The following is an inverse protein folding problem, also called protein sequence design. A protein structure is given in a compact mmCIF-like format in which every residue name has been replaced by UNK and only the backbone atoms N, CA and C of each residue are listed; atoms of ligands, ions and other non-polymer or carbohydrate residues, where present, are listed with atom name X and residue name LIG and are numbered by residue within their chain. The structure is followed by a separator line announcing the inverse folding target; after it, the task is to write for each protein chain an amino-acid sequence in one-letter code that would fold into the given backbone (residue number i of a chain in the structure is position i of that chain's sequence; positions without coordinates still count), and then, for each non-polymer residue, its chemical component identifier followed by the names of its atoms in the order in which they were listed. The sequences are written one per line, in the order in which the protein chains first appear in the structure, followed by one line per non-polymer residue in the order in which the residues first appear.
data_IF_711464637429
#
_entry.id   IF_711464637429
#
_cell.length_a   1.000
_cell.length_b   1.000
_cell.length_c   1.000
_cell.angle_alpha   90.00
_cell.angle_beta   90.00
_cell.angle_gamma   90.00
#
_symmetry.space_group_name_H-M   'P 1'
#
loop_
_entity.id
_entity.type
_entity.pdbx_description
1 polymer ?
#
# COMPACT_ATOMS: atom_id res chain seq x y z
N UNK A 1 4.60 -3.32 -18.17
CA UNK A 1 6.00 -3.32 -18.59
C UNK A 1 6.53 -2.41 -20.16
N UNK A 2 8.07 -2.14 -19.96
CA UNK A 2 8.41 -1.57 -21.43
C UNK A 2 9.20 -2.37 -21.78
N UNK A 3 9.88 -2.14 -23.59
CA UNK A 3 10.75 -2.66 -24.18
C UNK A 3 12.13 -2.96 -23.24
N UNK A 4 12.47 -2.29 -22.41
CA UNK A 4 13.54 -2.78 -21.38
C UNK A 4 13.70 -2.89 -20.43
N UNK A 5 12.17 -4.15 -19.83
CA UNK A 5 11.94 -4.59 -18.41
C UNK A 5 10.91 -3.96 -17.81
N UNK A 6 10.51 -4.61 -16.56
CA UNK A 6 10.07 -3.64 -15.37
C UNK A 6 10.98 -3.07 -14.68
N UNK A 7 9.82 -1.91 -14.72
CA UNK A 7 9.92 -0.46 -13.82
C UNK A 7 10.01 -0.77 -11.92
N UNK A 8 11.02 -0.94 -11.74
CA UNK A 8 11.06 -1.82 -10.27
C UNK A 8 12.06 -0.27 -9.54
N UNK A 9 12.68 0.62 -10.21
CA UNK A 9 13.21 1.48 -9.32
C UNK A 9 12.68 2.94 -9.16
N UNK A 10 12.34 3.96 -8.65
CA UNK A 10 12.00 5.16 -8.19
C UNK A 10 11.98 6.02 -10.33
N UNK A 11 13.54 5.73 -10.25
CA UNK A 11 13.92 6.39 -11.72
C UNK A 11 13.25 5.66 -12.63
N UNK A 12 13.34 4.90 -12.72
CA UNK A 12 12.56 3.78 -13.81
C UNK A 12 11.20 3.92 -14.08
N UNK A 13 10.38 4.46 -13.02
CA UNK A 13 9.08 4.24 -12.89
C UNK A 13 8.62 5.53 -13.24
N UNK A 14 9.71 6.82 -12.59
CA UNK A 14 9.29 8.25 -13.16
C UNK A 14 9.46 8.62 -14.86
N UNK A 15 10.33 7.90 -15.34
CA UNK A 15 11.21 7.93 -16.29
C UNK A 15 10.00 7.77 -17.47
N UNK A 16 9.39 6.83 -17.49
CA UNK A 16 8.12 5.64 -18.18
C UNK A 16 7.02 6.61 -18.08
N UNK A 17 6.41 7.54 -16.86
CA UNK A 17 5.59 8.27 -16.62
C UNK A 17 6.04 9.49 -17.36
N UNK A 18 7.42 10.05 -17.00
CA UNK A 18 7.59 11.55 -17.52
C UNK A 18 7.11 11.16 -19.74
N UNK A 19 7.63 10.34 -19.90
CA UNK A 19 8.15 9.92 -21.56
C UNK A 19 6.06 9.60 -21.85
N UNK A 20 5.18 8.75 -21.26
CA UNK A 20 4.14 8.66 -21.18
C UNK A 20 3.25 10.00 -21.58
N UNK A 21 3.49 10.90 -20.31
CA UNK A 21 2.73 11.61 -20.24
C UNK A 21 3.37 12.95 -21.26
N UNK A 22 4.21 12.74 -21.83
CA UNK A 22 4.86 14.22 -23.09
C UNK A 22 3.78 13.37 -24.06
N UNK A 23 3.71 12.24 -24.71
CA UNK A 23 3.46 11.55 -26.04
C UNK A 23 1.93 11.45 -25.88
N UNK A 24 1.23 11.46 -24.73
CA UNK A 24 -0.19 11.76 -24.51
C UNK A 24 -0.77 13.16 -24.83
N UNK A 25 0.06 13.70 -24.10
CA UNK A 25 -0.30 15.38 -24.03
C UNK A 25 -0.11 16.16 -25.18
N UNK A 26 1.56 16.11 -25.81
CA UNK A 26 2.37 16.89 -26.75
C UNK A 26 1.54 15.87 -28.27
N UNK A 27 1.86 15.00 -28.47
CA UNK A 27 1.78 14.25 -29.71
C UNK A 27 0.05 13.59 -29.96
N UNK A 28 -0.45 13.56 -29.06
CA UNK A 28 -2.52 12.81 -29.04
C UNK A 28 -2.89 13.92 -28.71
N UNK A 29 -2.33 15.09 -27.75
CA UNK A 29 -3.44 15.77 -27.36
C UNK A 29 -5.15 15.45 -26.56
N UNK A 30 -4.30 14.36 -25.57
CA UNK A 30 -4.98 13.90 -24.83
C UNK A 30 -5.11 14.49 -23.48
N UNK A 31 -6.08 15.10 -22.90
CA UNK A 31 -6.59 15.58 -21.42
C UNK A 31 -5.49 15.30 -20.05
N UNK A 32 -4.94 16.03 -19.62
CA UNK A 32 -3.57 15.39 -18.56
C UNK A 32 -4.75 15.21 -17.93
N UNK A 33 -6.24 15.29 -17.31
CA UNK A 33 -6.57 15.27 -16.13
C UNK A 33 -7.33 13.95 -16.65
N UNK A 34 -7.37 13.22 -17.80
CA UNK A 34 -7.77 12.07 -17.87
C UNK A 34 -6.73 11.11 -17.92
N UNK A 35 -5.52 11.35 -18.02
CA UNK A 35 -4.07 10.46 -17.27
C UNK A 35 -4.21 9.76 -16.08
N UNK A 36 -4.24 8.25 -16.46
CA UNK A 36 -3.90 7.65 -14.84
C UNK A 36 -2.79 6.72 -15.53
N UNK A 37 -2.07 7.34 -14.16
CA UNK A 37 -0.52 6.40 -14.75
C UNK A 37 -0.60 5.62 -12.86
N UNK A 38 -0.51 3.84 -13.39
CA UNK A 38 0.29 3.11 -12.44
C UNK A 38 1.69 2.82 -12.31
N UNK A 39 2.30 3.28 -11.52
CA UNK A 39 3.98 3.11 -11.34
C UNK A 39 3.97 1.60 -10.81
N UNK A 40 3.27 0.93 -10.82
CA UNK A 40 3.14 -0.68 -10.42
C UNK A 40 3.93 -0.69 -9.04
N UNK A 41 2.95 -1.13 -8.30
CA UNK A 41 3.57 -1.70 -6.43
C UNK A 41 3.69 -3.15 -6.32
N UNK A 42 5.02 -3.54 -6.27
CA UNK A 42 5.41 -4.62 -6.05
C UNK A 42 5.30 -5.35 -4.97
N UNK A 43 5.19 -6.32 -4.77
CA UNK A 43 5.46 -7.12 -3.10
C UNK A 43 6.37 -7.11 -2.13
N UNK A 44 6.51 -6.71 -1.11
CA UNK A 44 7.85 -6.67 0.00
C UNK A 44 7.47 -7.65 0.67
N UNK A 45 8.64 -7.89 1.87
CA UNK A 45 8.95 -8.90 2.75
C UNK A 45 8.93 -10.38 2.45
N UNK A 46 9.35 -10.43 0.52
CA UNK A 46 9.41 -11.37 -0.02
C UNK A 46 10.81 -12.36 0.73
N UNK A 47 11.61 -11.98 1.80
CA UNK A 47 13.07 -12.55 1.69
C UNK A 47 14.07 -12.14 1.28
N UNK A 48 13.84 -11.73 0.11
CA UNK A 48 14.91 -11.33 -0.87
C UNK A 48 15.05 -9.40 -0.39
N UNK A 49 16.34 -9.26 -0.50
CA UNK A 49 16.60 -8.15 0.15
C UNK A 49 16.36 -6.67 -1.20
N UNK A 50 16.78 -6.82 -2.10
CA UNK A 50 16.38 -6.34 -3.43
C UNK A 50 14.90 -5.62 -3.73
N UNK A 51 13.75 -6.37 -3.05
CA UNK A 51 12.25 -6.12 -2.78
C UNK A 51 12.09 -5.32 -1.88
N UNK A 52 13.30 -5.10 -0.86
CA UNK A 52 12.62 -4.38 0.27
C UNK A 52 12.34 -2.91 -0.23
N UNK A 53 12.83 -1.96 -0.92
CA UNK A 53 12.55 -1.13 -1.63
C UNK A 53 11.43 -0.46 -2.28
N UNK A 54 10.80 -1.50 -2.31
CA UNK A 54 9.82 -1.44 -3.89
C UNK A 54 8.47 -0.28 -3.53
N UNK A 55 8.07 -0.53 -2.51
CA UNK A 55 7.12 0.25 -1.65
C UNK A 55 7.51 1.87 -1.44
N UNK A 56 8.98 2.09 -1.05
CA UNK A 56 9.58 2.93 -0.96
C UNK A 56 9.59 4.20 -2.18
N UNK A 57 9.66 3.11 -3.21
CA UNK A 57 10.46 3.27 -5.05
C UNK A 57 9.12 3.66 -5.31
N UNK A 58 7.79 3.04 -4.88
CA UNK A 58 6.49 3.46 -5.77
C UNK A 58 6.19 4.77 -4.98
N UNK A 59 5.79 4.61 -3.71
CA UNK A 59 6.13 6.07 -3.01
C UNK A 59 6.61 7.68 -3.19
N UNK A 60 7.88 7.21 -3.68
CA UNK A 60 8.35 8.37 -4.22
C UNK A 60 8.50 8.63 -5.57
N UNK A 61 8.00 7.68 -6.34
CA UNK A 61 7.63 7.27 -7.61
C UNK A 61 6.48 8.57 -7.84
N UNK A 62 5.58 7.81 -6.94
CA UNK A 62 3.93 9.17 -6.96
C UNK A 62 4.08 10.25 -6.83
N UNK A 63 5.43 11.05 -5.40
CA UNK A 63 5.25 11.83 -5.13
C UNK A 63 5.82 12.73 -6.52
N UNK A 64 7.42 12.21 -7.12
CA UNK A 64 7.46 12.42 -9.03
C UNK A 64 6.59 12.93 -9.42
N UNK A 65 5.66 12.17 -9.55
CA UNK A 65 4.10 12.62 -10.52
C UNK A 65 3.60 13.26 -10.24
N UNK A 66 2.97 13.79 -9.37
CA UNK A 66 1.84 14.43 -8.62
C UNK A 66 3.21 15.88 -8.75
N UNK A 67 4.59 16.10 -8.39
CA UNK A 67 5.07 17.33 -8.41
C UNK A 67 5.30 17.64 -10.17
N UNK A 68 5.70 17.00 -10.95
CA UNK A 68 6.00 16.96 -12.55
C UNK A 68 4.95 16.92 -13.37
N UNK A 69 4.33 15.97 -13.25
CA UNK A 69 3.00 15.88 -14.48
C UNK A 69 1.53 16.23 -13.54
N UNK A 70 1.53 17.71 -13.94
CA UNK A 70 0.21 18.31 -13.19
C UNK A 70 -0.82 17.38 -13.93
N UNK A 71 -1.93 18.19 -13.34
CA UNK A 71 -3.61 16.95 -13.39
C UNK A 71 -3.30 15.64 -13.44
N UNK A 72 -2.60 14.76 -13.88
CA UNK A 72 -2.06 13.10 -13.62
C UNK A 72 -2.62 12.97 -12.85
N UNK A 73 -3.83 11.71 -12.78
CA UNK A 73 -4.13 10.48 -11.96
C UNK A 73 -3.10 9.85 -11.49
N UNK A 74 -3.34 9.10 -10.65
CA UNK A 74 -2.38 7.90 -10.05
C UNK A 74 -2.98 7.10 -9.66
N UNK A 75 -2.66 5.79 -10.04
CA UNK A 75 -3.81 4.33 -9.39
C UNK A 75 -2.50 3.26 -9.12
N UNK A 76 -3.26 2.42 -8.54
CA UNK A 76 -2.02 1.44 -7.94
C UNK A 76 -2.39 0.40 -7.15
N UNK A 77 -2.31 -0.75 -7.38
CA UNK A 77 -3.18 -2.47 -6.75
C UNK A 77 -2.63 -2.32 -5.45
N UNK A 78 -2.48 -1.79 -4.40
CA UNK A 78 -2.16 -2.12 -3.05
C UNK A 78 -1.86 -3.09 -2.30
N UNK A 79 -3.41 -4.01 -2.78
CA UNK A 79 -3.17 -5.75 -2.49
C UNK A 79 -2.28 -6.27 -3.46
N UNK A 80 -1.07 -6.11 -3.89
CA UNK A 80 -0.02 -6.72 -3.99
C UNK A 80 1.44 -6.25 -3.53
N UNK A 81 1.37 -5.32 -2.73
CA UNK A 81 2.09 -5.37 -1.75
C UNK A 81 2.23 -6.64 -0.68
N UNK A 82 1.35 -7.17 -0.52
CA UNK A 82 1.10 -8.35 0.49
C UNK A 82 1.15 -9.91 0.45
N UNK A 83 1.51 -9.81 -1.34
CA UNK A 83 1.34 -11.13 -1.66
C UNK A 83 2.26 -12.09 -0.96
N UNK A 84 3.41 -12.14 -0.55
CA UNK A 84 4.01 -12.22 0.74
C UNK A 84 3.59 -13.55 1.34
N UNK A 85 2.17 -12.93 1.94
CA UNK A 85 2.07 -13.21 3.64
C UNK A 85 0.50 -14.28 2.59
N UNK A 86 0.32 -14.48 0.96
CA UNK A 86 -1.03 -15.56 0.72
C UNK A 86 -0.18 -17.05 1.31
N UNK A 87 -1.45 -17.52 1.95
CA UNK A 87 -1.09 -18.74 2.35
C UNK A 87 -1.76 -18.91 4.48
N UNK A 88 -1.84 -17.77 4.83
CA UNK A 88 -2.30 -17.65 6.49
C UNK A 88 -3.63 -16.95 6.25
N UNK A 89 -4.61 -16.86 6.30
CA UNK A 89 -5.95 -15.92 6.16
C UNK A 89 -6.03 -15.17 7.43
N UNK A 90 -5.57 -15.74 8.31
CA UNK A 90 -5.86 -14.79 9.70
C UNK A 90 -5.16 -13.94 9.56
N UNK A 91 -3.77 -14.17 9.37
CA UNK A 91 -2.97 -12.60 9.48
C UNK A 91 -3.23 -11.82 8.21
N UNK A 92 -3.02 -12.44 7.15
CA UNK A 92 -2.94 -11.48 5.29
C UNK A 92 -3.75 -11.10 5.34
N UNK A 93 -5.54 -10.91 5.91
CA UNK A 93 -6.46 -9.85 5.96
C UNK A 93 -5.60 -8.79 6.80
N UNK A 94 -4.96 -8.87 7.89
CA UNK A 94 -5.00 -7.36 9.04
C UNK A 94 -3.74 -7.06 8.29
N UNK A 95 -2.85 -7.75 7.64
CA UNK A 95 -1.76 -7.40 7.17
C UNK A 95 -1.74 -6.40 5.84
N UNK A 96 -2.63 -7.25 4.93
CA UNK A 96 -2.71 -6.59 3.59
C UNK A 96 -3.93 -5.37 4.01
N UNK A 97 -4.15 -5.31 4.68
CA UNK A 97 -5.16 -3.82 5.34
C UNK A 97 -4.17 -2.77 6.08
N UNK A 98 -3.39 -3.22 6.82
CA UNK A 98 -2.50 -2.34 7.07
C UNK A 98 -1.32 -1.89 6.02
N UNK A 99 -0.79 -2.69 5.09
CA UNK A 99 0.12 -2.12 4.37
C UNK A 99 -0.80 -1.25 3.59
N UNK A 100 -1.59 -1.41 2.92
CA UNK A 100 -2.76 -1.06 1.85
C UNK A 100 -2.74 0.75 2.89
N UNK A 101 -3.30 0.28 3.89
CA UNK A 101 -3.50 1.93 4.41
C UNK A 101 -2.28 2.17 5.05
N UNK A 102 -1.40 2.25 5.66
CA UNK A 102 0.16 2.69 5.24
C UNK A 102 0.59 3.33 4.48
N UNK A 103 0.50 2.52 3.26
CA UNK A 103 0.58 2.97 1.89
C UNK A 103 -0.05 4.11 1.26
N UNK A 104 -1.56 4.33 1.14
CA UNK A 104 -2.45 5.35 1.01
C UNK A 104 -2.23 6.64 2.22
N UNK A 105 -1.68 6.29 3.56
CA UNK A 105 -1.48 7.65 4.65
C UNK A 105 -0.63 8.38 3.76
N UNK A 106 0.85 7.66 3.36
CA UNK A 106 1.52 8.51 2.80
C UNK A 106 1.84 8.91 1.77
N UNK A 107 0.94 8.47 0.74
CA UNK A 107 0.66 9.24 -0.81
C UNK A 107 0.07 10.25 -0.61
N UNK A 108 -0.28 11.06 0.49
CA UNK A 108 -1.26 12.00 0.65
C UNK A 108 -2.83 12.00 0.32
N UNK A 109 -2.99 10.45 0.16
CA UNK A 109 -4.31 10.33 0.00
C UNK A 109 -5.39 10.13 1.39
N UNK A 110 -4.70 10.36 2.34
CA UNK A 110 -6.01 10.29 3.52
C UNK A 110 -7.13 10.82 3.74
N UNK A 111 -7.37 11.12 2.80
CA UNK A 111 -8.75 12.79 3.12
C UNK A 111 -9.69 12.00 2.10
N UNK A 112 -8.56 10.54 1.17
CA UNK A 112 -10.27 9.95 0.21
C UNK A 112 -10.75 8.27 1.03
N UNK A 113 -9.90 8.06 1.91
CA UNK A 113 -9.83 6.77 2.31
C UNK A 113 -9.93 7.14 3.85
N UNK A 114 -10.63 8.11 4.24
CA UNK A 114 -10.82 7.99 5.56
C UNK A 114 -11.70 6.76 6.78
N UNK A 115 -12.51 6.00 5.73
CA UNK A 115 -12.69 4.83 6.12
C UNK A 115 -12.05 3.50 6.24
N UNK A 116 -11.22 3.59 5.77
CA UNK A 116 -9.54 2.67 6.01
C UNK A 116 -8.73 2.98 6.35
N UNK A 117 -8.88 4.31 7.07
CA UNK A 117 -7.75 5.28 8.64
C UNK A 117 -8.24 4.49 9.44
N UNK A 118 -9.97 5.01 9.65
CA UNK A 118 -10.35 4.28 10.85
C UNK A 118 -10.02 2.67 11.36
N UNK A 119 -9.88 1.92 10.30
CA UNK A 119 -9.32 0.37 10.44
C UNK A 119 -8.02 0.54 10.95
N UNK A 120 -6.99 1.38 10.62
CA UNK A 120 -5.58 1.59 10.85
C UNK A 120 -5.47 2.09 12.30
N UNK A 121 -6.08 2.75 12.76
CA UNK A 121 -6.16 3.61 14.48
C UNK A 121 -6.84 2.26 14.78
N UNK A 122 -7.55 1.13 14.54
CA UNK A 122 -8.07 -0.27 15.41
C UNK A 122 -6.92 -0.91 15.29
N UNK A 123 -5.78 -1.26 14.59
CA UNK A 123 -4.85 -1.98 14.85
C UNK A 123 -3.85 -2.11 16.05
N UNK A 124 -3.45 -3.00 16.79
CA UNK A 124 -2.73 -3.24 17.26
C UNK A 124 -1.12 -2.18 16.99
N UNK A 125 -0.78 -1.59 18.01
CA UNK A 125 0.57 -0.90 17.74
C UNK A 125 1.58 -1.68 16.83
N UNK A 126 2.01 -2.88 17.64
CA UNK A 126 3.05 -3.63 17.69
C UNK A 126 2.81 -4.36 16.30
N UNK A 127 1.76 -4.60 15.73
CA UNK A 127 1.70 -4.79 14.52
C UNK A 127 1.36 -3.59 12.99
N UNK A 128 1.12 -2.81 13.32
CA UNK A 128 0.85 -1.28 12.86
C UNK A 128 2.61 -0.75 12.33
N UNK A 129 3.34 -0.84 13.86
CA UNK A 129 4.95 -0.06 13.90
C UNK A 129 6.12 -0.96 12.83
N UNK A 130 5.50 -2.91 13.01
CA UNK A 130 6.07 -3.86 11.78
C UNK A 130 5.92 -3.47 10.44
N UNK A 131 4.55 -3.12 10.47
CA UNK A 131 4.12 -3.26 8.36
C UNK A 131 4.85 -1.67 8.03
N UNK A 132 4.43 -0.84 8.92
CA UNK A 132 5.46 0.60 8.43
C UNK A 132 7.16 0.24 8.58
N UNK A 133 7.64 -0.56 9.08
CA UNK A 133 8.95 -0.75 9.20
C UNK A 133 9.41 -1.58 7.90
N UNK A 134 8.19 -2.27 7.16
CA UNK A 134 8.91 -3.02 6.09
C UNK A 134 7.97 -1.75 4.62
N UNK A 135 7.10 -0.88 4.25
CA UNK A 135 6.76 -0.21 3.69
C UNK A 135 7.85 0.55 3.65
N UNK A 136 8.00 1.38 4.82
CA UNK A 136 9.05 2.45 4.23
C UNK A 136 10.79 1.87 4.66
N UNK A 137 10.46 0.82 4.44
CA UNK A 137 11.94 0.09 4.71
C UNK A 137 12.70 0.90 5.73
N UNK A 138 12.28 1.30 6.62
CA UNK A 138 12.91 1.70 8.09
C UNK A 138 14.13 0.66 8.61
N UNK A 139 14.63 -0.67 8.57
CA UNK A 139 15.25 -1.23 9.29
C UNK A 139 15.10 -2.37 8.42
N UNK A 140 16.79 -2.97 8.77
CA UNK A 140 17.32 -4.34 7.80
C UNK A 140 16.52 -5.71 8.02
N UNK A 141 16.18 -5.91 9.68
CA UNK A 141 15.64 -6.65 10.23
C UNK A 141 13.63 -6.84 10.26
N UNK A 142 12.87 -5.84 9.47
CA UNK A 142 11.93 -5.33 9.18
C UNK A 142 11.17 -6.95 9.06
N UNK A 143 11.73 -7.36 7.96
CA UNK A 143 10.86 -8.72 6.82
C UNK A 143 10.63 -9.78 8.17
N UNK A 144 11.94 -10.19 9.00
CA UNK A 144 11.81 -11.30 10.02
C UNK A 144 10.80 -10.66 11.10
N UNK A 145 11.13 -9.47 11.71
CA UNK A 145 9.95 -9.40 13.06
C UNK A 145 8.80 -9.34 12.37
N UNK A 146 8.32 -9.12 11.09
CA UNK A 146 6.77 -8.97 10.62
C UNK A 146 5.87 -10.37 10.20
N UNK A 147 7.41 -11.28 10.20
CA UNK A 147 7.20 -12.86 10.07
C UNK A 147 7.17 -13.21 11.25
N UNK A 148 7.76 -13.17 11.79
CA UNK A 148 7.23 -13.33 13.69
C UNK A 148 6.14 -13.31 14.37
N UNK A 149 5.95 -11.63 14.22
CA UNK A 149 4.63 -11.36 14.28
C UNK A 149 3.54 -12.13 13.63
N UNK A 150 3.42 -12.05 12.38
CA UNK A 150 2.38 -13.30 11.80
C UNK A 150 2.60 -14.52 12.64
N UNK A 151 3.27 -15.56 12.77
CA UNK A 151 3.28 -16.63 13.20
C UNK A 151 2.99 -16.01 14.73
N UNK A 152 2.93 -14.88 15.46
CA UNK A 152 2.38 -14.93 16.80
C UNK A 152 0.84 -15.26 16.47
N UNK A 153 0.10 -13.79 15.58
CA UNK A 153 -0.99 -14.03 15.88
C UNK A 153 -1.67 -15.51 15.16
N UNK A 154 -1.14 -16.02 14.14
CA UNK A 154 -1.74 -17.12 13.50
C UNK A 154 -1.61 -18.49 15.06
N UNK A 155 -0.82 -18.38 15.77
CA UNK A 155 -0.79 -18.84 16.69
C UNK A 155 -1.55 -18.68 17.75
N UNK A 156 -1.88 -17.55 17.92
CA UNK A 156 -3.11 -16.87 18.58
C UNK A 156 -4.41 -17.87 18.87
N UNK A 157 -4.98 -18.00 19.48
CA UNK A 157 -6.49 -18.77 19.50
C UNK A 157 -7.08 -17.55 19.84
N UNK A 158 -8.43 -16.87 18.89
CA UNK A 158 -9.49 -15.76 19.10
C UNK A 158 -9.33 -15.79 20.52
N UNK A 159 -9.38 -15.02 21.07
CA UNK A 159 -9.40 -14.48 22.66
C UNK A 159 -10.53 -12.76 22.23
N UNK A 160 -11.52 -13.08 21.71
CA UNK A 160 -12.88 -12.19 22.06
C UNK A 160 -13.82 -12.12 21.21
N UNK A 161 -14.88 -12.46 21.01
CA UNK A 161 -16.07 -12.47 19.79
C UNK A 161 -16.03 -10.78 19.62
N UNK A 162 -16.41 -10.28 18.38
CA UNK A 162 -16.67 -9.28 17.85
C UNK A 162 -18.36 -9.01 18.50
N UNK A 163 -18.32 -8.55 19.36
CA UNK A 163 -19.54 -8.58 20.33
C UNK A 163 -20.72 -7.47 19.20
N UNK A 164 -21.70 -8.26 18.74
CA UNK A 164 -22.62 -7.10 17.82
C UNK A 164 -23.30 -6.20 18.65
N UNK A 165 -22.72 -4.95 18.65
CA UNK A 165 -23.42 -3.95 19.38
C UNK A 165 -25.21 -3.35 19.00
N UNK A 166 -25.92 -4.23 19.28
CA UNK A 166 -27.12 -4.04 19.49
C UNK A 166 -27.20 -2.61 20.33
N UNK A 167 -27.93 -1.61 19.72
CA UNK A 167 -28.51 -0.43 20.30
C UNK A 167 -29.64 -1.22 20.87
N UNK A 168 -29.93 -0.09 22.23
CA UNK A 168 -30.85 0.08 23.15
C UNK A 168 -31.92 0.57 22.33
N UNK A 169 -33.38 -0.01 22.07
CA UNK A 169 -34.41 1.69 21.71
C UNK A 169 -35.69 0.69 22.63
N UNK A 170 -35.85 1.13 23.56
CA UNK A 170 -37.31 1.46 24.11
C UNK A 170 -38.35 1.77 23.10
N UNK A 171 -39.52 1.31 23.53
CA UNK A 171 -40.72 1.81 23.02
C UNK A 171 -41.87 0.58 23.63
N UNK A 172 -42.53 0.67 24.25
CA UNK A 172 -43.72 1.74 25.14
C UNK A 172 -45.18 1.27 24.85
N UNK A 173 -45.49 0.39 25.08
CA UNK A 173 -47.22 0.65 25.95
C UNK A 173 -47.73 -0.65 26.87
#
# INVERSE_FOLDING_TARGET
MTEQGQADTRARKIEICRRAYKILTEEVGFPPEDIIFDPNIFAVATGIEEHNNYAQDFIGACEDIKRELPHALISGGVSNVSFSFRGNDRCAKPFTQCSSTTLFAWHGYGDRHAGQLAIYDDLPAELRDAVEDVILNRRDDGTERLLELAEKYAAAKPTTPLTPSRRSGARGK
#
